data_IF_665201220045
#
_entry.id   IF_665201220045
#
_cell.length_a   1.000
_cell.length_b   1.000
_cell.length_c   1.000
_cell.angle_alpha   90.00
_cell.angle_beta   90.00
_cell.angle_gamma   90.00
#
_symmetry.space_group_name_H-M   'P 1'
#
loop_
_entity.id
_entity.type
_entity.pdbx_description
1 polymer ?
#
# COMPACT_ATOMS: atom_id res chain seq x y z
N UNK A 1 -10.65 15.24 26.80
CA UNK A 1 -12.00 14.95 25.40
C UNK A 1 -11.12 14.61 24.55
N UNK A 2 -11.94 14.08 23.59
CA UNK A 2 -11.59 14.04 22.81
C UNK A 2 -11.46 14.59 21.90
N UNK A 3 -9.93 15.15 20.84
CA UNK A 3 -10.18 16.25 20.18
C UNK A 3 -10.81 16.10 18.88
N UNK A 4 -11.56 16.89 18.73
CA UNK A 4 -12.27 17.21 17.30
C UNK A 4 -12.02 18.63 16.84
N UNK A 5 -11.30 18.03 15.51
CA UNK A 5 -10.85 19.48 14.36
C UNK A 5 -11.45 20.58 14.66
N UNK A 6 -13.07 20.56 14.51
CA UNK A 6 -13.76 21.50 14.02
C UNK A 6 -14.40 22.00 15.73
N UNK A 7 -14.81 21.42 16.09
CA UNK A 7 -15.07 22.04 18.05
C UNK A 7 -13.52 22.36 18.76
N UNK A 8 -12.49 22.39 18.34
CA UNK A 8 -11.41 22.85 18.46
C UNK A 8 -10.98 24.46 18.19
N UNK A 9 -11.55 24.47 17.08
CA UNK A 9 -11.09 25.63 16.10
C UNK A 9 -10.34 25.55 15.28
N UNK A 10 -9.80 24.22 15.34
CA UNK A 10 -8.68 24.48 13.81
C UNK A 10 -8.82 24.38 12.46
N UNK A 11 -10.38 24.00 12.52
CA UNK A 11 -10.93 24.19 10.89
C UNK A 11 -12.25 24.70 11.45
N UNK A 12 -12.68 25.90 10.16
CA UNK A 12 -14.50 25.99 10.12
C UNK A 12 -15.43 24.60 9.41
N UNK A 13 -16.03 24.80 9.87
CA UNK A 13 -17.46 23.82 9.42
C UNK A 13 -17.17 23.54 8.04
N UNK A 14 -17.66 24.47 7.37
CA UNK A 14 -17.26 24.65 5.44
C UNK A 14 -16.12 23.98 5.13
N UNK A 15 -15.05 24.47 5.37
CA UNK A 15 -13.55 24.13 4.91
C UNK A 15 -13.40 22.25 5.66
N UNK A 16 -14.17 21.88 6.69
CA UNK A 16 -14.29 20.30 6.75
C UNK A 16 -14.87 19.78 5.73
N UNK A 17 -16.31 19.79 5.36
CA UNK A 17 -16.77 19.19 4.56
C UNK A 17 -16.03 19.55 2.97
N UNK A 18 -16.11 20.51 2.68
CA UNK A 18 -15.19 20.64 1.44
C UNK A 18 -14.31 19.04 1.01
N UNK A 19 -12.59 19.47 2.19
CA UNK A 19 -11.78 18.24 2.64
C UNK A 19 -12.91 16.88 2.49
N UNK A 20 -13.72 16.60 3.23
CA UNK A 20 -14.32 15.34 3.29
C UNK A 20 -14.94 15.19 2.13
N UNK A 21 -15.78 15.54 1.46
CA UNK A 21 -15.80 15.37 0.07
C UNK A 21 -14.68 15.55 -1.56
N UNK A 22 -13.36 16.33 -0.65
CA UNK A 22 -12.21 15.75 -2.06
C UNK A 22 -11.78 14.63 -1.41
N UNK A 23 -11.88 14.04 -0.31
CA UNK A 23 -11.35 12.48 -0.04
C UNK A 23 -12.01 11.88 -0.78
N UNK A 24 -13.26 11.98 -0.24
CA UNK A 24 -14.34 10.40 -0.79
C UNK A 24 -14.69 10.23 -1.96
N UNK A 25 -14.46 11.74 -2.64
CA UNK A 25 -14.49 11.51 -4.35
C UNK A 25 -13.02 11.60 -5.15
N UNK A 26 -11.78 12.38 -4.53
CA UNK A 26 -10.55 12.13 -5.77
C UNK A 26 -9.51 11.09 -5.13
N UNK A 27 -9.71 10.76 -3.70
CA UNK A 27 -8.61 10.23 -3.08
C UNK A 27 -8.86 8.85 -2.56
N UNK A 28 -10.13 8.84 -1.66
CA UNK A 28 -10.48 7.15 -1.60
C UNK A 28 -10.23 6.45 -2.88
N UNK A 29 -10.92 6.80 -4.03
CA UNK A 29 -10.42 6.25 -5.23
C UNK A 29 -9.26 4.90 -5.19
N UNK A 30 -8.30 5.43 -4.77
CA UNK A 30 -6.84 5.52 -4.70
C UNK A 30 -6.35 3.87 -3.56
N UNK A 31 -7.68 3.96 -2.47
CA UNK A 31 -7.30 3.29 -0.94
C UNK A 31 -8.71 2.68 -1.32
N UNK A 32 -8.89 1.26 -1.67
CA UNK A 32 -10.11 1.30 -1.35
C UNK A 32 -10.35 -0.12 -0.31
N UNK A 33 -9.45 0.60 0.51
CA UNK A 33 -9.85 -0.32 1.86
C UNK A 33 -10.33 0.12 3.02
N UNK A 34 -10.62 1.47 3.35
CA UNK A 34 -11.15 2.35 4.06
C UNK A 34 -12.59 3.45 2.80
N UNK A 35 -13.72 2.72 2.56
CA UNK A 35 -14.65 3.43 2.10
C UNK A 35 -16.08 4.00 2.71
N UNK A 36 -16.18 5.30 2.52
CA UNK A 36 -17.04 5.68 3.44
C UNK A 36 -18.07 6.20 2.00
N UNK A 37 -19.53 5.83 1.98
CA UNK A 37 -20.90 5.89 1.52
C UNK A 37 -21.27 7.23 1.09
N UNK A 38 -21.85 7.09 0.02
CA UNK A 38 -21.99 8.72 -0.73
C UNK A 38 -22.96 9.20 0.25
N UNK A 39 -23.90 8.90 0.92
CA UNK A 39 -25.00 9.19 1.68
C UNK A 39 -24.56 9.61 3.21
N UNK A 40 -23.56 9.08 3.68
CA UNK A 40 -22.71 9.64 5.28
C UNK A 40 -22.22 11.31 4.85
N UNK A 41 -23.15 12.15 6.02
CA UNK A 41 -22.71 13.35 5.80
C UNK A 41 -21.18 13.61 6.58
N UNK A 42 -20.98 14.76 6.56
CA UNK A 42 -19.45 15.10 7.53
C UNK A 42 -19.86 14.88 9.12
N UNK A 43 -21.10 15.53 9.51
CA UNK A 43 -21.93 16.09 10.43
C UNK A 43 -21.64 14.26 11.36
N UNK A 44 -22.56 13.39 10.31
CA UNK A 44 -22.90 12.46 10.64
C UNK A 44 -21.47 11.49 10.92
N UNK A 45 -20.54 11.66 9.91
CA UNK A 45 -18.90 11.08 10.55
C UNK A 45 -18.35 11.60 11.53
N UNK A 46 -18.59 13.10 12.06
CA UNK A 46 -18.01 13.12 12.94
C UNK A 46 -18.60 13.12 14.12
N UNK A 47 -19.84 12.84 14.31
CA UNK A 47 -20.78 12.03 15.54
C UNK A 47 -20.40 10.48 16.05
N UNK A 48 -19.97 9.86 14.58
CA UNK A 48 -20.56 8.05 15.20
C UNK A 48 -19.04 7.70 14.67
N UNK A 49 -18.04 8.39 14.13
CA UNK A 49 -16.64 8.04 13.61
C UNK A 49 -15.78 9.22 13.85
N UNK A 50 -15.60 9.60 15.17
CA UNK A 50 -14.38 10.97 15.43
C UNK A 50 -13.12 10.97 15.02
N UNK A 51 -12.67 9.23 15.76
CA UNK A 51 -11.23 9.44 15.38
C UNK A 51 -10.67 9.07 13.36
N UNK A 52 -12.39 8.23 12.77
CA UNK A 52 -11.71 8.27 11.56
C UNK A 52 -11.94 9.83 10.87
N UNK A 53 -13.00 10.51 11.31
CA UNK A 53 -13.19 11.84 10.97
C UNK A 53 -11.67 12.91 11.08
N UNK A 54 -11.18 12.83 12.14
CA UNK A 54 -10.06 13.20 12.31
C UNK A 54 -8.48 12.75 11.53
N UNK A 55 -8.55 11.75 11.23
CA UNK A 55 -7.58 11.12 10.52
C UNK A 55 -8.16 11.55 9.45
N UNK A 56 -8.98 11.57 8.79
CA UNK A 56 -8.95 12.21 7.16
C UNK A 56 -8.84 13.54 7.10
N UNK A 57 -9.09 14.46 8.07
CA UNK A 57 -8.54 15.78 8.10
C UNK A 57 -7.05 16.14 8.26
N UNK A 58 -6.68 15.35 8.97
CA UNK A 58 -4.95 15.27 9.03
C UNK A 58 -4.44 14.89 7.70
N UNK A 59 -4.72 13.98 6.88
CA UNK A 59 -4.53 13.87 5.40
C UNK A 59 -4.79 15.16 4.39
N UNK A 60 -5.74 14.93 4.51
CA UNK A 60 -6.93 16.22 3.57
C UNK A 60 -6.23 17.78 3.75
N UNK A 61 -5.39 18.07 5.28
CA UNK A 61 -5.11 19.32 5.35
C UNK A 61 -3.54 19.48 4.28
N UNK A 62 -3.08 18.67 3.52
CA UNK A 62 -1.94 18.97 2.98
C UNK A 62 -1.55 20.08 2.56
N UNK A 63 -2.73 21.11 2.23
CA UNK A 63 -2.42 22.23 1.21
C UNK A 63 -1.99 23.12 2.34
N UNK A 64 -2.33 23.18 3.70
CA UNK A 64 -2.50 24.22 5.05
C UNK A 64 -1.29 23.14 5.92
N UNK A 65 0.21 23.55 5.55
CA UNK A 65 1.19 22.85 6.90
C UNK A 65 0.33 23.25 8.27
N UNK A 66 0.95 24.38 8.38
CA UNK A 66 0.11 25.00 9.70
C UNK A 66 -0.49 24.47 10.66
N UNK A 67 -1.80 24.21 10.09
CA UNK A 67 -3.24 23.14 9.97
C UNK A 67 -2.85 21.97 10.42
N UNK A 68 -2.33 20.96 9.61
CA UNK A 68 -2.03 19.52 9.30
C UNK A 68 -0.88 19.30 10.49
N UNK A 69 0.20 20.47 10.63
CA UNK A 69 0.56 20.27 12.14
C UNK A 69 0.09 19.59 13.38
N UNK A 70 -0.58 20.85 13.53
CA UNK A 70 -1.72 20.65 14.89
C UNK A 70 -2.43 19.52 14.69
N UNK A 71 -2.96 19.25 13.50
CA UNK A 71 -4.34 18.08 13.81
C UNK A 71 -3.28 16.39 13.67
N UNK A 72 -2.28 16.51 12.97
CA UNK A 72 -0.91 15.21 13.23
C UNK A 72 -0.63 14.94 14.79
N UNK A 73 -0.18 16.21 15.35
CA UNK A 73 0.27 16.22 17.04
C UNK A 73 -1.07 15.57 17.31
N UNK A 74 -2.49 16.51 17.57
CA UNK A 74 -3.62 15.96 18.64
C UNK A 74 -3.86 14.33 17.74
N UNK A 75 -3.84 14.08 16.47
CA UNK A 75 -3.82 12.52 16.39
C UNK A 75 -2.89 11.48 16.80
N UNK A 76 -1.70 11.98 16.95
CA UNK A 76 -0.79 10.91 17.78
C UNK A 76 -0.94 10.82 18.98
N UNK A 77 -1.05 12.20 19.92
CA UNK A 77 -2.13 11.89 21.07
C UNK A 77 -3.09 11.01 21.64
N UNK A 78 -4.27 10.95 20.14
CA UNK A 78 -5.29 10.60 20.26
C UNK A 78 -4.54 8.77 20.28
N UNK A 79 -4.14 8.38 19.15
CA UNK A 79 -3.37 7.44 18.92
C UNK A 79 -2.78 6.51 20.27
N UNK A 80 -1.86 7.82 21.23
CA UNK A 80 -1.42 7.48 22.31
C UNK A 80 -2.30 7.35 23.47
N UNK A 81 -3.26 7.91 24.06
CA UNK A 81 -4.25 7.30 24.73
C UNK A 81 -5.13 6.63 24.30
N UNK A 82 -6.04 6.34 23.08
CA UNK A 82 -6.80 6.04 22.80
C UNK A 82 -6.59 4.03 22.74
N UNK A 83 -5.18 4.39 22.42
CA UNK A 83 -4.60 2.68 22.24
C UNK A 83 -3.73 1.68 23.27
N UNK A 84 -3.15 3.20 23.30
CA UNK A 84 -1.80 2.12 24.97
C UNK A 84 -2.69 2.56 26.06
N UNK A 85 -2.67 3.67 26.76
CA UNK A 85 -3.84 3.87 27.82
C UNK A 85 -4.71 3.00 28.08
N UNK A 86 -5.87 3.36 27.14
CA UNK A 86 -7.15 2.87 27.45
C UNK A 86 -7.66 1.55 26.96
N UNK A 87 -6.69 0.82 25.60
CA UNK A 87 -6.78 -0.23 25.11
C UNK A 87 -7.85 -0.42 24.37
N UNK A 88 -8.33 0.67 23.62
CA UNK A 88 -9.58 0.24 22.77
C UNK A 88 -9.15 -0.03 21.49
N UNK A 89 -10.07 -0.83 21.14
CA UNK A 89 -10.39 -1.32 19.98
C UNK A 89 -11.50 -1.58 19.50
N UNK A 90 -11.36 -1.33 18.21
CA UNK A 90 -12.63 -0.90 17.13
C UNK A 90 -12.31 -0.81 15.73
N UNK A 91 -13.11 -1.16 14.97
CA UNK A 91 -13.26 -0.83 13.29
C UNK A 91 -12.58 0.28 13.18
N UNK A 92 -13.58 1.22 13.49
CA UNK A 92 -13.15 2.65 13.34
C UNK A 92 -11.68 3.13 13.46
N UNK A 93 -11.19 3.17 14.78
CA UNK A 93 -9.69 3.21 15.23
C UNK A 93 -8.52 2.54 14.00
N UNK A 94 -8.96 1.34 13.54
CA UNK A 94 -8.18 0.68 12.11
C UNK A 94 -8.63 1.46 10.75
N UNK A 95 -9.43 1.68 10.76
CA UNK A 95 -9.47 2.57 9.44
C UNK A 95 -8.89 3.78 9.94
N UNK A 96 -9.28 5.11 10.78
CA UNK A 96 -8.39 6.06 10.97
C UNK A 96 -6.91 5.76 10.74
N UNK A 97 -6.64 4.72 11.51
CA UNK A 97 -4.89 4.18 11.04
C UNK A 97 -4.83 3.66 10.22
N UNK A 98 -5.20 3.14 8.85
CA UNK A 98 -5.34 2.80 7.71
C UNK A 98 -4.87 3.90 7.21
N UNK A 99 -6.17 4.93 7.10
CA UNK A 99 -6.04 6.61 6.68
C UNK A 99 -5.04 7.00 6.95
N UNK A 100 -4.33 6.97 7.83
CA UNK A 100 -3.14 7.54 8.21
C UNK A 100 -2.36 7.10 7.82
N UNK A 101 -1.23 5.99 7.08
CA UNK A 101 -0.51 5.33 6.99
C UNK A 101 -0.63 5.08 5.63
N UNK A 102 -2.08 5.30 4.69
CA UNK A 102 -1.89 5.30 3.32
C UNK A 102 -1.49 6.81 2.74
N UNK A 103 -1.44 7.62 3.91
CA UNK A 103 -0.93 9.48 3.14
C UNK A 103 0.05 9.82 3.96
N UNK A 104 0.55 8.93 4.76
CA UNK A 104 1.65 8.79 5.81
C UNK A 104 2.58 10.03 4.97
N UNK A 105 3.19 10.31 3.80
CA UNK A 105 3.88 10.82 3.09
C UNK A 105 3.88 12.88 3.50
N UNK A 106 2.54 12.47 3.89
CA UNK A 106 2.58 14.01 4.05
C UNK A 106 2.61 14.61 5.54
N UNK A 107 2.77 13.48 6.47
CA UNK A 107 2.72 13.26 7.55
C UNK A 107 3.98 13.56 8.22
N UNK A 108 4.85 13.29 7.23
CA UNK A 108 6.63 12.70 7.62
C UNK A 108 7.09 13.35 8.06
N UNK A 109 7.84 13.59 9.44
CA UNK A 109 9.08 14.46 10.29
C UNK A 109 9.73 13.10 10.41
N UNK A 110 10.95 13.87 9.36
CA UNK A 110 12.32 12.98 9.55
C UNK A 110 12.85 12.15 10.71
N UNK A 111 12.65 13.51 11.77
CA UNK A 111 12.95 12.97 12.71
C UNK A 111 12.27 12.07 13.65
N UNK A 112 11.01 11.77 13.53
CA UNK A 112 10.10 11.43 14.09
C UNK A 112 9.18 10.07 13.51
N UNK A 113 9.88 9.82 12.37
CA UNK A 113 9.54 8.63 11.51
C UNK A 113 8.70 7.24 12.32
N UNK A 114 7.37 7.01 12.65
CA UNK A 114 6.84 6.00 13.00
C UNK A 114 5.82 5.05 11.71
N UNK A 115 6.48 5.28 10.89
CA UNK A 115 5.44 4.59 10.35
C UNK A 115 5.10 2.86 10.36
N UNK A 116 6.38 2.14 10.86
CA UNK A 116 6.55 0.80 10.85
C UNK A 116 5.91 0.56 12.16
N UNK A 117 6.06 1.51 13.62
CA UNK A 117 4.74 1.64 13.97
C UNK A 117 3.72 1.35 14.19
N UNK A 118 3.13 2.53 13.47
CA UNK A 118 1.39 2.65 13.20
C UNK A 118 1.23 1.54 12.31
N UNK A 119 1.71 0.80 11.57
CA UNK A 119 1.59 -0.43 10.95
C UNK A 119 1.05 -1.57 11.47
N UNK A 120 2.42 -1.80 12.46
CA UNK A 120 1.86 -2.56 13.65
C UNK A 120 0.81 -2.58 14.19
N UNK A 121 0.30 -1.27 15.05
CA UNK A 121 -0.88 -1.05 15.73
C UNK A 121 -1.68 -1.70 14.62
N UNK A 122 -2.21 -0.97 13.42
CA UNK A 122 -3.02 -2.20 12.14
C UNK A 122 -2.84 -3.34 12.52
N UNK A 123 -2.09 -4.12 12.36
CA UNK A 123 -2.01 -5.31 12.88
C UNK A 123 -2.22 -5.84 14.00
N UNK A 124 -1.71 -5.37 15.13
CA UNK A 124 -2.34 -5.45 16.13
C UNK A 124 -3.82 -5.44 16.42
N UNK A 125 -4.73 -4.16 15.70
CA UNK A 125 -5.69 -3.98 16.19
C UNK A 125 -6.74 -5.26 15.13
N UNK A 126 -6.06 -5.37 13.96
CA UNK A 126 -6.64 -6.66 13.17
C UNK A 126 -6.35 -8.14 14.06
N UNK A 127 -5.56 -8.52 14.55
CA UNK A 127 -5.62 -9.80 15.49
C UNK A 127 -6.56 -9.59 16.42
N UNK A 128 -6.32 -8.16 17.52
CA UNK A 128 -7.32 -8.16 18.27
C UNK A 128 -8.69 -7.96 18.19
N UNK A 129 -9.29 -7.98 17.19
CA UNK A 129 -10.44 -7.63 16.74
C UNK A 129 -10.81 -9.20 15.79
N UNK A 130 -9.75 -9.83 16.00
CA UNK A 130 -9.68 -11.30 15.28
C UNK A 130 -10.15 -11.25 13.47
N UNK A 131 -9.79 -10.64 13.06
CA UNK A 131 -10.50 -9.96 11.59
C UNK A 131 -9.67 -10.67 10.89
N UNK A 132 -8.20 -11.36 11.05
CA UNK A 132 -7.80 -12.75 10.34
C UNK A 132 -8.05 -14.41 10.39
N UNK A 133 -8.58 -14.28 11.75
CA UNK A 133 -9.65 -15.61 11.70
C UNK A 133 -10.71 -16.10 10.88
N UNK A 134 -10.84 -16.98 9.78
CA UNK A 134 -12.27 -17.57 9.82
C UNK A 134 -12.83 -18.20 10.60
N UNK A 135 -13.76 -17.48 11.10
CA UNK A 135 -14.63 -18.01 12.25
C UNK A 135 -15.66 -19.10 11.10
N UNK A 136 -15.88 -19.91 11.48
CA UNK A 136 -16.52 -21.29 10.85
C UNK A 136 -18.35 -21.40 11.38
N UNK A 137 -18.33 -20.22 11.79
CA UNK A 137 -20.08 -20.08 12.24
C UNK A 137 -20.88 -19.03 11.94
N UNK A 138 -21.50 -18.73 12.05
CA UNK A 138 -23.14 -17.30 11.38
C UNK A 138 -22.58 -16.18 11.29
N UNK A 139 -21.99 -15.98 11.92
CA UNK A 139 -21.33 -14.60 11.29
C UNK A 139 -20.79 -14.04 10.62
N UNK A 140 -20.73 -14.51 9.66
CA UNK A 140 -19.71 -13.31 8.57
C UNK A 140 -19.13 -12.05 8.76
N UNK A 141 -18.13 -11.97 8.46
CA UNK A 141 -17.20 -10.44 9.00
C UNK A 141 -17.49 -9.90 7.45
N UNK A 142 -18.38 -8.39 8.30
CA UNK A 142 -18.83 -7.86 7.01
C UNK A 142 -17.70 -6.91 6.27
N UNK A 143 -18.31 -6.24 4.91
CA UNK A 143 -17.35 -5.86 3.92
C UNK A 143 -16.72 -5.02 4.37
N UNK A 144 -16.55 -4.39 5.65
CA UNK A 144 -15.69 -3.20 5.83
C UNK A 144 -14.69 -3.67 6.43
N UNK A 145 -14.82 -4.84 7.64
CA UNK A 145 -13.75 -5.64 7.89
C UNK A 145 -13.07 -6.49 7.06
N UNK A 146 -13.53 -6.50 6.38
CA UNK A 146 -13.14 -7.62 5.07
C UNK A 146 -11.70 -6.34 4.86
N UNK A 147 -12.06 -4.92 3.95
CA UNK A 147 -11.66 -3.81 3.60
C UNK A 147 -10.71 -3.79 4.39
N UNK A 148 -10.87 -3.42 5.60
CA UNK A 148 -9.66 -3.10 6.52
C UNK A 148 -8.68 -3.92 6.89
N UNK A 149 -9.10 -5.28 6.80
CA UNK A 149 -8.42 -6.40 7.01
C UNK A 149 -7.21 -6.70 5.97
N UNK A 150 -7.97 -6.23 4.39
CA UNK A 150 -6.95 -6.76 3.41
C UNK A 150 -6.09 -5.38 3.26
N UNK A 151 -6.09 -4.15 3.68
CA UNK A 151 -5.68 -2.83 3.53
C UNK A 151 -5.16 -2.96 4.84
N UNK A 152 -4.68 -3.41 5.64
CA UNK A 152 -3.78 -3.74 6.77
C UNK A 152 -2.70 -4.74 6.17
N UNK A 153 -2.89 -5.98 5.05
CA UNK A 153 -2.06 -6.56 4.85
C UNK A 153 -1.41 -5.73 3.49
N UNK A 154 -1.98 -5.35 2.86
CA UNK A 154 -1.65 -4.49 1.85
C UNK A 154 -0.48 -3.44 2.41
N UNK A 155 -0.75 -2.21 3.05
CA UNK A 155 0.09 -1.64 3.43
C UNK A 155 1.49 -2.42 4.05
N UNK A 156 1.13 -3.41 5.49
CA UNK A 156 2.13 -4.00 5.46
C UNK A 156 3.51 -5.06 4.60
N UNK A 157 2.40 -5.41 3.60
CA UNK A 157 3.55 -5.84 2.35
C UNK A 157 3.83 -4.57 1.74
N UNK A 158 3.77 -3.73 1.45
CA UNK A 158 4.88 -2.59 0.86
C UNK A 158 5.73 -2.07 1.85
N UNK A 159 5.56 -1.90 3.16
CA UNK A 159 6.39 -1.36 4.07
C UNK A 159 7.54 -2.46 4.02
N UNK A 160 6.97 -4.14 4.09
CA UNK A 160 8.03 -5.06 4.67
C UNK A 160 8.83 -4.92 3.00
N UNK A 161 7.86 -4.87 1.65
CA UNK A 161 8.94 -4.87 0.48
C UNK A 161 10.05 -3.13 0.66
N UNK A 162 9.62 -2.35 0.88
CA UNK A 162 10.17 -1.13 0.67
C UNK A 162 11.74 -1.36 1.36
N UNK A 163 11.18 -1.55 2.41
CA UNK A 163 12.27 -1.47 3.83
C UNK A 163 13.14 -2.61 3.95
N UNK A 164 12.97 -3.77 3.21
CA UNK A 164 13.74 -5.24 3.24
C UNK A 164 13.28 -5.79 4.10
N UNK A 165 11.78 -5.70 4.86
CA UNK A 165 12.14 -6.69 6.18
C UNK A 165 10.74 -7.53 6.06
N UNK A 166 10.97 -8.31 7.08
CA UNK A 166 9.64 -9.77 6.81
C UNK A 166 8.80 -8.86 7.20
N UNK A 167 7.71 -9.58 6.32
CA UNK A 167 6.23 -9.32 6.70
C UNK A 167 5.66 -9.96 7.57
N UNK A 168 5.00 -9.37 8.83
CA UNK A 168 4.54 -9.46 10.30
C UNK A 168 3.00 -9.92 9.90
N UNK A 169 2.43 -9.57 9.19
CA UNK A 169 1.37 -10.52 8.41
C UNK A 169 0.91 -10.97 7.60
N UNK A 170 1.20 -12.04 7.41
CA UNK A 170 1.50 -13.39 6.18
C UNK A 170 -0.10 -13.23 5.22
N UNK A 171 0.33 -13.78 3.89
CA UNK A 171 -1.02 -13.98 3.41
C UNK A 171 -1.31 -15.00 3.83
N UNK A 172 -2.85 -15.36 3.51
CA UNK A 172 -3.47 -16.26 4.18
C UNK A 172 -4.74 -16.64 3.37
N UNK A 173 -5.16 -18.24 2.86
CA UNK A 173 -6.51 -18.66 1.98
C UNK A 173 -7.58 -17.99 2.98
N UNK A 174 -7.60 -17.17 3.60
CA UNK A 174 -8.67 -16.51 4.01
C UNK A 174 -8.71 -14.91 3.59
N UNK A 175 -7.61 -14.28 3.34
CA UNK A 175 -7.30 -13.39 2.43
C UNK A 175 -8.10 -13.33 1.21
N UNK A 176 -7.87 -14.50 0.44
CA UNK A 176 -8.63 -15.15 -0.75
C UNK A 176 -10.03 -15.14 -0.60
N UNK A 177 -10.71 -15.81 0.16
CA UNK A 177 -11.79 -15.63 0.21
C UNK A 177 -12.69 -14.23 0.52
N UNK A 178 -12.19 -13.19 1.33
CA UNK A 178 -12.62 -11.93 1.66
C UNK A 178 -12.37 -10.92 0.58
N UNK A 179 -11.02 -11.21 -0.42
CA UNK A 179 -10.99 -10.45 -1.80
C UNK A 179 -12.09 -11.00 -2.43
N UNK A 180 -12.30 -12.11 -2.67
CA UNK A 180 -13.03 -13.05 -3.50
C UNK A 180 -15.15 -12.74 -2.91
N UNK A 181 -15.06 -12.93 -1.98
CA UNK A 181 -16.32 -12.41 -1.31
C UNK A 181 -17.00 -10.81 -2.07
N UNK A 182 -15.63 -9.69 -2.42
CA UNK A 182 -16.00 -8.45 -2.18
C UNK A 182 -16.10 -8.24 -3.55
N UNK A 183 -15.09 -9.07 -4.64
CA UNK A 183 -15.62 -9.10 -6.02
C UNK A 183 -16.72 -10.14 -6.67
N UNK A 184 -17.44 -10.82 -5.58
CA UNK A 184 -18.62 -11.47 -6.79
C UNK A 184 -19.55 -10.74 -6.41
N UNK A 185 -19.96 -10.14 -4.83
CA UNK A 185 -20.72 -9.00 -4.98
C UNK A 185 -20.23 -7.63 -4.30
N UNK A 186 -19.91 -7.24 -5.00
CA UNK A 186 -19.17 -5.64 -4.68
C UNK A 186 -20.55 -4.52 -4.19
N UNK A 187 -19.87 -4.27 -2.81
CA UNK A 187 -21.05 -3.07 -2.36
C UNK A 187 -20.75 -1.75 -3.13
N UNK A 188 -19.45 -1.40 -3.62
CA UNK A 188 -18.77 -0.17 -4.64
C UNK A 188 -18.00 -0.89 -5.25
N UNK A 189 -17.98 -0.18 -6.59
CA UNK A 189 -17.27 -0.23 -7.93
C UNK A 189 -16.06 -0.63 -7.25
N UNK A 190 -15.48 0.00 -5.92
CA UNK A 190 -14.20 0.24 -5.73
C UNK A 190 -13.65 -1.12 -5.29
N UNK A 191 -13.96 -2.45 -5.00
CA UNK A 191 -14.14 -3.20 -4.22
C UNK A 191 -13.60 -4.62 -5.06
N UNK A 192 -13.97 -4.23 -6.54
CA UNK A 192 -13.57 -4.72 -7.32
C UNK A 192 -11.79 -4.71 -7.78
N UNK A 193 -11.21 -3.47 -7.17
CA UNK A 193 -9.45 -2.78 -7.34
C UNK A 193 -8.89 -3.73 -6.27
N UNK A 194 -9.63 -4.10 -5.27
CA UNK A 194 -8.94 -5.37 -3.99
C UNK A 194 -8.37 -6.13 -4.64
N UNK A 195 -8.87 -7.07 -5.20
CA UNK A 195 -8.57 -8.36 -5.40
C UNK A 195 -7.26 -8.32 -6.49
N UNK A 196 -7.06 -7.61 -7.60
CA UNK A 196 -5.92 -7.50 -7.99
C UNK A 196 -4.78 -6.63 -7.48
N UNK A 197 -5.04 -5.59 -6.02
CA UNK A 197 -3.50 -5.33 -5.09
C UNK A 197 -3.89 -6.03 -4.25
N UNK A 198 -4.06 -7.14 -3.87
CA UNK A 198 -3.73 -8.25 -3.19
C UNK A 198 -2.74 -8.85 -3.75
N UNK A 199 -3.31 -9.34 -4.67
CA UNK A 199 -2.44 -10.73 -5.48
C UNK A 199 -1.53 -9.71 -6.44
N UNK A 200 -1.06 -8.51 -6.33
CA UNK A 200 0.07 -7.93 -6.66
C UNK A 200 1.11 -8.33 -5.83
N UNK A 201 0.75 -7.81 -4.57
CA UNK A 201 1.66 -7.85 -3.44
C UNK A 201 2.06 -9.16 -2.80
N UNK A 202 0.78 -9.92 -2.69
CA UNK A 202 1.49 -11.35 -2.56
C UNK A 202 2.40 -11.78 -3.37
N UNK A 203 2.53 -11.59 -4.77
CA UNK A 203 3.44 -11.81 -6.31
C UNK A 203 4.73 -11.24 -5.70
N UNK A 204 4.50 -9.89 -5.34
CA UNK A 204 6.06 -8.97 -5.22
C UNK A 204 6.78 -9.56 -3.61
N UNK A 205 5.74 -9.83 -3.11
CA UNK A 205 6.44 -10.63 -1.49
C UNK A 205 6.80 -11.74 -1.96
N UNK A 206 6.54 -12.86 -2.68
CA UNK A 206 7.12 -13.79 -2.89
C UNK A 206 8.64 -14.20 -3.87
N UNK A 207 8.33 -12.65 -5.01
CA UNK A 207 9.41 -12.14 -5.70
C UNK A 207 10.61 -12.02 -4.81
N UNK A 208 10.07 -11.12 -3.72
CA UNK A 208 11.41 -10.48 -2.74
C UNK A 208 11.89 -11.51 -1.81
N UNK A 209 10.85 -12.40 -1.62
CA UNK A 209 11.43 -13.85 -0.87
C UNK A 209 12.40 -14.59 -1.64
N UNK A 210 12.12 -14.98 -2.61
CA UNK A 210 12.72 -15.96 -3.43
C UNK A 210 14.15 -15.90 -3.75
N UNK A 211 13.84 -14.43 -4.43
CA UNK A 211 15.40 -14.12 -4.83
C UNK A 211 16.10 -13.09 -3.86
N UNK A 212 15.70 -13.47 -2.19
CA UNK A 212 16.17 -12.74 -1.21
C UNK A 212 16.91 -11.87 -1.08
N UNK A 213 15.64 -10.87 -1.34
CA UNK A 213 16.91 -9.36 -1.98
C UNK A 213 16.90 -8.57 -0.53
N UNK A 214 16.58 -9.00 0.76
CA UNK A 214 17.13 -8.60 2.32
C UNK A 214 18.39 -9.45 2.23
N UNK A 215 19.13 -10.17 1.94
CA UNK A 215 20.22 -10.90 2.29
C UNK A 215 20.23 -11.86 0.97
N UNK A 216 20.90 -10.70 0.18
CA UNK A 216 21.63 -11.06 -1.46
C UNK A 216 22.61 -12.12 -1.09
N UNK A 217 23.85 -12.17 -0.47
CA UNK A 217 24.82 -12.81 -0.46
C UNK A 217 24.53 -14.35 0.10
N UNK A 218 23.16 -14.01 0.59
CA UNK A 218 22.85 -15.72 1.12
C UNK A 218 21.96 -16.44 0.25
N UNK A 219 21.46 -15.70 -0.66
CA UNK A 219 20.14 -16.23 -1.55
C UNK A 219 20.50 -17.78 -2.04
N UNK A 220 19.24 -18.81 -1.79
CA UNK A 220 19.86 -20.19 -2.54
C UNK A 220 19.64 -20.41 -4.01
N UNK A 221 19.14 -19.06 -4.53
CA UNK A 221 19.05 -19.39 -5.80
C UNK A 221 19.97 -18.38 -6.77
N UNK A 222 20.84 -18.85 -7.46
CA UNK A 222 22.08 -18.61 -8.43
C UNK A 222 22.43 -19.41 -9.52
N UNK A 223 22.58 -18.41 -10.45
CA UNK A 223 23.10 -18.86 -12.15
C UNK A 223 21.89 -18.85 -12.85
N UNK A 224 22.33 -18.79 -14.21
CA UNK A 224 21.35 -17.90 -15.16
C UNK A 224 20.00 -18.94 -15.45
N UNK A 225 20.04 -20.26 -15.64
CA UNK A 225 18.87 -21.01 -16.26
C UNK A 225 17.92 -20.73 -14.96
N UNK A 226 18.43 -21.07 -13.87
CA UNK A 226 17.68 -21.01 -12.38
C UNK A 226 16.75 -19.28 -12.83
N UNK A 227 17.67 -17.95 -12.51
CA UNK A 227 17.03 -17.09 -12.40
C UNK A 227 15.68 -16.59 -13.65
N UNK A 228 16.32 -17.32 -15.37
CA UNK A 228 15.33 -16.87 -16.26
C UNK A 228 14.06 -17.60 -16.23
N UNK A 229 14.12 -19.08 -15.47
CA UNK A 229 12.73 -20.15 -15.03
C UNK A 229 11.90 -19.11 -14.02
N UNK A 230 12.87 -18.89 -13.04
CA UNK A 230 11.65 -17.93 -11.84
C UNK A 230 11.01 -16.75 -12.20
N UNK A 231 11.90 -16.00 -13.17
CA UNK A 231 11.32 -14.47 -13.72
C UNK A 231 10.44 -14.32 -15.02
N UNK A 232 10.45 -15.57 -15.59
CA UNK A 232 9.37 -16.14 -16.87
C UNK A 232 7.84 -16.51 -15.89
N UNK A 233 8.43 -17.40 -14.94
CA UNK A 233 7.23 -17.94 -13.55
C UNK A 233 6.50 -16.56 -13.30
N UNK A 234 7.21 -15.90 -12.48
CA UNK A 234 6.22 -14.80 -12.35
C UNK A 234 6.04 -13.86 -13.14
N UNK A 235 6.47 -13.59 -14.78
CA UNK A 235 5.74 -12.29 -15.00
C UNK A 235 4.85 -13.36 -15.86
N UNK A 236 4.25 -14.64 -16.03
CA UNK A 236 2.94 -15.19 -16.51
C UNK A 236 2.32 -15.09 -14.84
N UNK A 237 2.47 -14.94 -14.21
CA UNK A 237 1.60 -14.84 -13.16
C UNK A 237 1.23 -13.68 -12.60
N UNK A 238 1.90 -12.31 -13.16
CA UNK A 238 1.63 -11.33 -13.61
C UNK A 238 0.65 -10.63 -14.32
N UNK A 239 1.39 -11.20 -15.66
CA UNK A 239 -0.02 -10.85 -16.89
C UNK A 239 -1.12 -11.75 -16.42
N UNK A 240 -1.26 -12.81 -16.16
CA UNK A 240 -2.36 -13.55 -15.31
C UNK A 240 -3.17 -12.24 -14.37
N UNK A 241 -2.66 -11.57 -13.49
CA UNK A 241 -3.34 -10.59 -12.56
C UNK A 241 -3.86 -9.73 -13.64
N UNK A 242 -2.93 -9.07 -14.23
CA UNK A 242 -2.92 -8.33 -14.82
C UNK A 242 -4.59 -8.19 -16.15
N UNK A 243 -4.25 -9.54 -16.47
CA UNK A 243 -5.40 -9.73 -17.31
C UNK A 243 -6.91 -9.82 -16.80
N UNK A 244 -6.66 -10.23 -15.28
CA UNK A 244 -7.94 -10.61 -14.55
C UNK A 244 -8.64 -9.04 -14.30
N UNK A 245 -8.35 -8.21 -14.53
CA UNK A 245 -8.36 -7.08 -13.74
C UNK A 245 -9.51 -6.29 -14.90
N UNK A 246 -10.93 -6.33 -14.01
CA UNK A 246 -12.21 -6.07 -14.84
C UNK A 246 -11.70 -4.55 -15.73
N UNK A 247 -12.75 -4.64 -16.90
CA UNK A 247 -12.38 -3.34 -17.94
C UNK A 247 -12.37 -2.10 -17.40
N UNK A 248 -12.96 -1.72 -16.45
CA UNK A 248 -13.38 -0.62 -15.94
C UNK A 248 -11.96 0.09 -15.46
N UNK A 249 -10.96 -0.71 -14.57
CA UNK A 249 -9.88 -0.69 -14.22
C UNK A 249 -8.63 -0.61 -14.41
N UNK A 250 -8.81 -0.93 -15.95
CA UNK A 250 -7.23 -1.34 -16.92
C UNK A 250 -6.25 -0.47 -17.03
N UNK A 251 -7.09 1.09 -16.86
CA UNK A 251 -6.60 2.37 -16.87
C UNK A 251 -6.10 3.14 -15.42
N UNK A 252 -6.64 2.35 -14.38
CA UNK A 252 -6.48 2.43 -13.28
C UNK A 252 -4.91 2.92 -12.30
N UNK A 253 -4.75 4.46 -12.59
CA UNK A 253 -3.38 4.55 -12.04
C UNK A 253 -2.42 4.19 -11.02
N UNK A 254 -3.40 3.69 -10.20
CA UNK A 254 -2.56 3.17 -8.93
C UNK A 254 -2.10 1.63 -9.60
N UNK A 255 -3.32 0.92 -9.99
CA UNK A 255 -2.71 -0.61 -10.78
C UNK A 255 -1.72 -0.48 -11.63
N UNK A 256 -1.74 0.25 -12.66
CA UNK A 256 -0.72 0.66 -13.58
C UNK A 256 0.51 0.82 -12.86
N UNK A 257 0.84 1.86 -11.59
CA UNK A 257 2.40 1.91 -11.18
C UNK A 257 2.34 0.48 -10.41
N UNK A 258 1.44 -0.40 -9.79
CA UNK A 258 1.85 -1.55 -9.28
C UNK A 258 2.58 -2.16 -10.16
N UNK A 259 1.97 -2.64 -10.70
CA UNK A 259 2.51 -3.43 -12.17
C UNK A 259 3.90 -2.88 -12.90
N UNK A 260 3.89 -2.08 -13.31
CA UNK A 260 5.10 -1.54 -13.44
C UNK A 260 6.47 -2.01 -12.55
N UNK A 261 5.94 -1.37 -10.91
CA UNK A 261 6.98 -1.82 -9.61
C UNK A 261 7.22 -3.30 -9.69
N UNK A 262 5.83 -4.12 -10.05
CA UNK A 262 6.45 -5.24 -9.83
C UNK A 262 6.84 -5.91 -10.92
N UNK A 263 6.67 -5.74 -12.73
CA UNK A 263 7.95 -5.85 -13.16
C UNK A 263 9.63 -5.20 -13.02
N UNK A 264 9.91 -4.43 -12.50
CA UNK A 264 11.04 -3.65 -11.72
C UNK A 264 11.32 -4.80 -10.84
N UNK A 265 10.80 -5.42 -9.75
CA UNK A 265 11.23 -6.41 -9.13
C UNK A 265 11.55 -7.13 -9.35
N UNK A 266 10.82 -8.14 -10.05
CA UNK A 266 10.72 -9.31 -11.21
C UNK A 266 12.62 -9.58 -11.48
N UNK A 267 12.54 -8.22 -12.29
CA UNK A 267 13.79 -8.26 -13.10
C UNK A 267 15.38 -7.91 -12.63
N UNK A 268 14.60 -7.24 -11.08
CA UNK A 268 16.14 -6.74 -10.19
C UNK A 268 17.20 -7.48 -9.94
N UNK A 269 16.88 -9.13 -9.89
CA UNK A 269 17.62 -9.79 -9.81
C UNK A 269 18.98 -9.64 -10.48
N UNK A 270 18.46 -8.93 -11.51
CA UNK A 270 19.57 -8.48 -12.89
C UNK A 270 20.83 -7.74 -11.82
N UNK A 271 20.66 -7.01 -11.41
CA UNK A 271 21.05 -6.04 -10.64
C UNK A 271 22.51 -6.48 -10.24
N UNK A 272 22.13 -8.06 -9.37
CA UNK A 272 22.50 -8.58 -8.39
C UNK A 272 24.06 -9.42 -8.76
N UNK A 273 24.89 -8.94 -8.90
CA UNK A 273 26.15 -9.95 -9.39
C UNK A 273 26.35 -11.33 -8.27
N UNK A 274 26.08 -11.30 -7.32
CA UNK A 274 26.00 -12.15 -6.19
C UNK A 274 25.26 -13.00 -7.14
N UNK A 275 24.44 -12.97 -7.41
CA UNK A 275 23.05 -13.80 -8.45
C UNK A 275 23.56 -14.58 -9.38
N UNK A 276 25.23 -14.10 -9.84
CA UNK A 276 24.69 -14.73 -11.67
C UNK A 276 26.95 -14.97 -11.52
N UNK A 277 26.93 -15.82 -10.37
CA UNK A 277 28.48 -16.48 -10.42
C UNK A 277 29.15 -16.93 -12.18
N UNK A 278 30.44 -15.91 -11.86
CA UNK A 278 30.83 -16.11 -13.47
C UNK A 278 31.87 -17.08 -12.97
N UNK A 279 32.26 -18.22 -13.98
CA UNK A 279 32.80 -19.11 -13.88
C UNK A 279 34.52 -19.02 -14.84
N UNK A 280 34.58 -17.86 -15.06
CA UNK A 280 35.59 -17.06 -15.37
C UNK A 280 36.09 -16.01 -14.71
N UNK A 281 37.56 -16.01 -14.77
CA UNK A 281 38.80 -14.73 -14.05
C UNK A 281 38.72 -13.73 -14.89
N UNK A 282 38.68 -13.60 -15.89
CA UNK A 282 38.51 -12.76 -16.97
C UNK A 282 37.40 -11.83 -17.46
N UNK A 283 36.38 -10.96 -16.30
CA UNK A 283 35.20 -9.65 -16.62
C UNK A 283 34.33 -10.70 -16.40
N UNK A 284 33.15 -9.61 -15.52
CA UNK A 284 31.49 -9.81 -15.84
C UNK A 284 31.67 -10.03 -17.24
N UNK A 285 31.61 -11.06 -17.87
CA UNK A 285 30.45 -10.76 -19.16
C UNK A 285 29.00 -11.03 -19.19
N UNK A 286 28.68 -9.73 -19.67
CA UNK A 286 26.53 -9.86 -19.27
C UNK A 286 26.44 -10.29 -20.45
N UNK A 287 25.70 -11.77 -19.72
CA UNK A 287 24.82 -12.44 -20.46
C UNK A 287 23.65 -12.06 -21.23
N UNK A 288 23.74 -12.28 -22.46
CA UNK A 288 22.55 -12.13 -23.21
C UNK A 288 21.24 -12.11 -22.13
N UNK A 289 20.94 -13.02 -21.50
CA UNK A 289 19.41 -13.36 -20.85
C UNK A 289 19.62 -12.14 -19.25
N UNK A 290 21.04 -11.67 -18.85
CA UNK A 290 21.35 -10.84 -17.83
C UNK A 290 20.30 -9.59 -18.48
N UNK A 291 21.19 -8.88 -19.73
CA UNK A 291 20.85 -7.56 -20.30
C UNK A 291 19.82 -8.10 -20.56
N UNK A 292 19.13 -8.42 -21.09
CA UNK A 292 17.66 -8.47 -21.52
C UNK A 292 16.45 -8.55 -20.05
N UNK A 293 17.13 -8.96 -19.36
CA UNK A 293 16.25 -8.82 -17.63
C UNK A 293 16.85 -7.23 -17.51
N UNK A 294 17.67 -6.49 -17.44
CA UNK A 294 17.99 -5.22 -17.20
C UNK A 294 17.29 -4.47 -17.82
N UNK A 295 17.38 -4.68 -19.39
CA UNK A 295 16.26 -3.89 -20.21
C UNK A 295 14.61 -3.98 -20.04
N UNK A 296 14.72 -4.82 -19.54
CA UNK A 296 12.68 -4.93 -19.06
C UNK A 296 13.03 -4.14 -17.76
N UNK A 297 13.66 -3.86 -16.69
CA UNK A 297 14.12 -3.42 -15.36
C UNK A 297 13.28 -1.90 -15.99
N UNK A 298 14.77 -1.22 -16.89
CA UNK A 298 14.43 -0.02 -17.51
C UNK A 298 13.37 0.51 -18.16
N UNK A 299 12.63 -0.29 -19.39
CA UNK A 299 11.70 0.29 -19.65
C UNK A 299 10.27 0.20 -18.94
N UNK A 300 10.32 -1.04 -18.06
CA UNK A 300 9.54 -0.52 -16.17
C UNK A 300 9.40 0.65 -15.65
N UNK A 301 11.06 0.94 -15.53
CA UNK A 301 10.95 2.35 -14.56
C UNK A 301 10.62 3.39 -15.45
N UNK A 302 10.80 3.26 -16.94
CA UNK A 302 10.74 4.31 -17.54
C UNK A 302 9.02 4.58 -17.94
N UNK A 303 8.32 3.86 -18.36
CA UNK A 303 6.83 3.31 -17.98
C UNK A 303 6.15 3.66 -16.58
N UNK A 304 7.27 3.40 -15.60
CA UNK A 304 6.54 4.08 -13.65
C UNK A 304 6.53 5.58 -13.89
N UNK A 305 8.17 6.08 -14.53
CA UNK A 305 7.84 7.52 -14.38
C UNK A 305 7.22 8.48 -14.99
N UNK A 306 7.17 7.87 -16.12
CA UNK A 306 6.22 8.56 -17.82
C UNK A 306 4.47 8.36 -17.36
N UNK A 307 4.44 7.11 -16.76
CA UNK A 307 3.06 7.46 -15.72
C UNK A 307 2.94 8.42 -14.87
N UNK A 308 3.55 8.49 -13.60
CA UNK A 308 3.25 10.09 -12.74
C UNK A 308 3.47 11.01 -13.33
N UNK A 309 4.39 10.88 -14.37
CA UNK A 309 5.03 12.57 -15.08
C UNK A 309 3.58 13.05 -15.88
N UNK A 310 2.75 11.91 -15.99
CA UNK A 310 1.45 12.19 -17.21
C UNK A 310 0.31 12.75 -16.46
N UNK A 311 0.31 12.57 -15.32
CA UNK A 311 -0.65 13.15 -14.00
C UNK A 311 -0.74 14.86 -13.78
N UNK A 312 -1.95 14.81 -14.07
CA UNK A 312 -2.14 16.43 -13.44
C UNK A 312 -1.75 17.00 -11.99
N UNK A 313 -1.57 17.90 -11.59
CA UNK A 313 -0.87 18.23 -10.43
C UNK A 313 -2.07 17.67 -9.53
N UNK A 314 -2.70 17.98 -9.45
CA UNK A 314 -3.92 17.51 -8.21
C UNK A 314 -4.30 15.86 -7.95
N UNK A 315 -4.30 15.67 -9.65
CA UNK A 315 -3.93 13.43 -9.25
C UNK A 315 -2.90 12.89 -8.55
N UNK A 316 -1.78 13.82 -8.33
CA UNK A 316 -0.54 13.83 -7.98
C UNK A 316 -0.51 13.10 -6.63
N UNK A 317 -1.65 14.49 -5.76
CA UNK A 317 -1.83 14.47 -4.39
C UNK A 317 -2.72 13.16 -3.73
N UNK A 318 -3.73 13.01 -4.91
CA UNK A 318 -4.49 11.87 -4.66
C UNK A 318 -3.78 10.41 -4.64
N UNK A 319 -2.73 10.04 -4.79
CA UNK A 319 -1.94 9.19 -4.61
C UNK A 319 -1.13 8.92 -3.51
N UNK A 320 -1.29 7.33 -3.12
CA UNK A 320 -1.12 6.56 -1.55
C UNK A 320 0.50 6.67 -2.20
N UNK A 321 1.12 6.98 -0.49
CA UNK A 321 2.46 6.59 0.02
C UNK A 321 3.15 5.12 -0.68
N UNK A 322 2.24 4.36 -1.06
CA UNK A 322 2.65 2.70 -2.11
C UNK A 322 3.23 3.37 -3.65
N UNK A 323 2.59 4.37 -3.91
CA UNK A 323 3.04 5.07 -5.05
C UNK A 323 4.31 5.65 -4.85
N UNK A 324 4.73 6.34 -4.21
CA UNK A 324 5.43 7.79 -3.51
C UNK A 324 6.81 6.78 -3.23
N UNK A 325 6.67 5.42 -2.53
CA UNK A 325 7.93 4.13 -1.94
C UNK A 325 8.31 3.70 -3.32
N UNK A 326 7.20 3.70 -4.57
CA UNK A 326 7.47 3.04 -5.84
C UNK A 326 8.13 3.84 -6.60
N UNK A 327 8.20 5.16 -6.28
CA UNK A 327 9.04 6.08 -7.26
C UNK A 327 10.24 6.63 -6.48
N UNK A 328 10.57 6.72 -5.19
CA UNK A 328 11.75 6.25 -4.67
C UNK A 328 12.72 5.05 -5.15
N UNK A 329 11.88 3.87 -5.08
CA UNK A 329 12.53 2.83 -5.66
C UNK A 329 12.74 2.89 -6.85
N UNK A 330 12.04 3.17 -7.83
CA UNK A 330 12.60 3.42 -9.51
C UNK A 330 13.82 4.28 -9.59
N UNK A 331 13.80 5.35 -8.82
CA UNK A 331 14.94 5.66 -8.82
C UNK A 331 16.59 5.24 -8.43
N UNK A 332 16.23 4.34 -7.07
CA UNK A 332 17.07 3.54 -6.85
C UNK A 332 17.50 2.53 -7.64
N UNK A 333 16.56 2.09 -8.34
CA UNK A 333 17.25 1.12 -9.51
C UNK A 333 17.77 2.01 -10.31
N UNK A 334 17.50 2.94 -11.38
CA UNK A 334 17.46 3.24 -12.24
C UNK A 334 19.59 3.91 -11.78
N UNK A 335 19.58 4.34 -10.92
CA UNK A 335 21.16 4.72 -10.29
C UNK A 335 21.97 3.41 -10.56
N UNK A 336 21.32 2.30 -10.21
CA UNK A 336 21.78 0.98 -10.27
C UNK A 336 22.20 0.43 -11.60
N UNK A 337 21.19 0.95 -12.90
CA UNK A 337 21.47 0.32 -13.83
C UNK A 337 22.36 0.77 -14.88
N UNK A 338 22.33 2.51 -15.00
CA UNK A 338 22.88 3.37 -15.36
C UNK A 338 24.57 3.00 -14.26
#
# INVERSE_FOLDING_TARGET
>A
SVYEPVAAGALDHDYAEFLFHQFRDSVMPHFPFVVIDASVSVDSLRQQQPFLFHAIMAVMTYATPSIQDVLNEELQKQIASRIFIQGHKSLEILQGLLVHVAWYHYLHDPKKQQLGTILQLCVAQVLDLGLSRNRNSKLERSPEEKRAYLGTYYMNSVYAQTWRKCNTLPHSKFMVQCYQSLSTKPEYPSDTLIAPMIQSSELMCRVCEHFSYNDIPNADIKGQMMLESATSSFCSEMERIKDSVPMEHRKHTTLDLRFDLLCICIHECSLHSALWPSHNTSGIMMTAARSKMLHRTMQAVKSYLDAILALDDASLFHLTLPSWCGWFYSHVINCKVV
#
